data_IF_511628715291
#
_entry.id   IF_511628715291
#
_cell.length_a   1.000
_cell.length_b   1.000
_cell.length_c   1.000
_cell.angle_alpha   90.00
_cell.angle_beta   90.00
_cell.angle_gamma   90.00
#
_symmetry.space_group_name_H-M   'P 1'
#
loop_
_entity.id
_entity.type
_entity.pdbx_description
1 polymer ?
#
# COMPACT_ATOMS: atom_id res chain seq x y z
N UNK A 1 10.13 9.93 -3.19
CA UNK A 1 9.65 8.58 -2.36
C UNK A 1 8.10 8.84 -2.91
N UNK A 2 7.27 7.62 -3.26
CA UNK A 2 5.90 7.39 -3.65
C UNK A 2 5.34 6.61 -2.90
N UNK A 3 3.67 7.12 -2.52
CA UNK A 3 2.81 6.65 -1.17
C UNK A 3 1.90 5.97 -2.23
N UNK A 4 1.39 5.09 -2.51
CA UNK A 4 0.73 4.72 -4.00
C UNK A 4 -0.74 3.60 -3.40
N UNK A 5 -1.66 4.78 -3.46
CA UNK A 5 -3.39 4.36 -2.87
C UNK A 5 -3.14 4.96 -1.39
N UNK A 6 -2.89 6.26 -1.06
CA UNK A 6 -2.44 7.04 -0.32
C UNK A 6 -3.68 7.98 0.38
N UNK A 7 -4.72 8.18 -0.07
CA UNK A 7 -5.91 7.96 0.56
C UNK A 7 -5.79 9.59 0.77
N UNK A 8 -6.32 10.36 2.01
CA UNK A 8 -6.12 11.14 2.72
C UNK A 8 -4.52 11.91 2.78
N UNK A 9 -3.82 11.40 2.67
CA UNK A 9 -2.52 11.61 2.63
C UNK A 9 -1.84 11.20 3.94
N UNK A 10 -2.34 10.36 5.17
CA UNK A 10 -1.96 10.36 6.32
C UNK A 10 -0.51 10.14 6.62
N UNK A 11 -0.31 9.12 6.29
CA UNK A 11 1.36 8.30 6.12
C UNK A 11 1.94 9.37 5.16
N UNK A 12 1.62 10.06 3.76
CA UNK A 12 2.35 10.74 3.34
C UNK A 12 2.97 12.12 4.03
N UNK A 13 1.69 12.64 4.69
CA UNK A 13 2.24 13.57 5.61
C UNK A 13 3.08 13.54 6.55
N UNK A 14 2.60 12.55 7.38
CA UNK A 14 3.82 11.97 8.62
C UNK A 14 5.32 11.50 7.58
N UNK A 15 5.25 10.62 6.84
CA UNK A 15 6.72 10.75 6.51
C UNK A 15 7.27 12.05 5.93
N UNK A 16 6.86 13.07 5.08
CA UNK A 16 7.16 14.35 4.80
C UNK A 16 7.51 15.48 5.91
N UNK A 17 7.11 15.22 7.13
CA UNK A 17 7.08 15.86 7.81
C UNK A 17 8.56 15.26 8.72
N UNK A 18 8.97 14.22 8.93
CA UNK A 18 9.81 13.38 9.69
C UNK A 18 10.94 13.54 8.82
N UNK A 19 10.89 13.53 7.52
CA UNK A 19 12.31 13.43 6.34
C UNK A 19 12.21 14.75 5.82
N UNK A 20 12.11 16.03 6.19
CA UNK A 20 12.73 17.64 5.24
C UNK A 20 13.05 17.42 3.97
N UNK A 21 14.76 16.75 4.04
CA UNK A 21 15.42 16.70 2.95
C UNK A 21 15.07 15.66 1.55
N UNK A 22 13.58 15.16 1.80
CA UNK A 22 13.49 13.97 0.94
C UNK A 22 11.88 14.20 0.62
N UNK A 23 11.75 13.82 -0.44
CA UNK A 23 10.51 14.28 -1.74
C UNK A 23 9.46 13.16 -1.03
N UNK A 24 8.29 13.76 -1.36
CA UNK A 24 7.27 12.64 -1.44
C UNK A 24 6.20 13.24 -2.49
N UNK A 25 5.65 12.19 -2.97
CA UNK A 25 4.52 12.00 -3.98
C UNK A 25 3.30 10.91 -3.32
N UNK A 26 2.39 11.53 -3.15
CA UNK A 26 1.18 10.86 -3.28
C UNK A 26 0.41 10.60 -4.33
N UNK A 27 -0.46 8.92 -3.99
CA UNK A 27 -0.74 8.97 -5.35
C UNK A 27 -1.87 7.71 -5.31
N UNK A 28 -3.29 8.72 -5.66
CA UNK A 28 -4.67 7.75 -5.15
C UNK A 28 -5.37 8.39 -6.37
N UNK A 29 -6.67 7.05 -7.11
CA UNK A 29 -7.31 7.14 -7.87
C UNK A 29 -8.88 8.26 -7.60
N UNK A 30 -8.81 8.64 -6.04
CA UNK A 30 -10.00 9.12 -5.92
C UNK A 30 -10.05 10.91 -5.03
N UNK A 31 -10.42 11.45 -6.50
CA UNK A 31 -9.84 12.96 -6.22
C UNK A 31 -10.50 13.49 -4.94
N UNK A 32 -11.40 13.47 -4.32
CA UNK A 32 -11.89 14.11 -3.21
C UNK A 32 -10.80 13.59 -2.34
N UNK A 33 -10.33 12.33 -1.63
CA UNK A 33 -8.91 12.50 -0.85
C UNK A 33 -7.50 13.04 -1.34
N UNK A 34 -7.65 13.09 -2.81
CA UNK A 34 -6.25 13.73 -2.98
C UNK A 34 -6.22 15.69 -2.73
N UNK A 35 -7.47 15.94 -2.88
CA UNK A 35 -8.32 17.36 -2.43
C UNK A 35 -8.20 17.90 -0.87
N UNK A 36 -8.48 17.06 -0.27
CA UNK A 36 -8.01 16.80 1.21
C UNK A 36 -6.54 16.60 1.82
N UNK A 37 -5.85 15.63 1.22
CA UNK A 37 -4.32 15.27 1.05
C UNK A 37 -3.75 16.82 0.77
N UNK A 38 -3.92 17.73 -0.10
CA UNK A 38 -3.31 19.16 -0.59
C UNK A 38 -3.63 20.31 0.43
N UNK A 39 -5.01 20.04 1.12
CA UNK A 39 -5.42 21.06 2.00
C UNK A 39 -4.76 20.45 3.23
N UNK A 40 -4.41 19.71 3.39
CA UNK A 40 -3.46 19.21 4.86
C UNK A 40 -2.09 19.25 4.99
N UNK A 41 -1.68 19.20 3.24
CA UNK A 41 -0.03 20.05 3.27
C UNK A 41 0.14 21.17 3.42
N UNK A 42 -0.91 21.98 2.71
CA UNK A 42 -1.11 23.51 2.84
C UNK A 42 -0.98 23.80 4.41
N UNK A 43 -1.95 23.89 4.98
CA UNK A 43 -2.19 23.69 6.84
C UNK A 43 -0.78 23.86 6.65
N UNK A 44 -0.49 22.44 6.97
CA UNK A 44 0.66 22.04 7.88
C UNK A 44 2.39 23.20 7.45
N UNK A 45 2.24 23.36 6.69
CA UNK A 45 3.38 24.35 5.58
C UNK A 45 4.24 22.86 5.06
N UNK A 46 3.95 22.15 4.60
CA UNK A 46 5.14 20.86 3.97
C UNK A 46 5.14 21.80 2.68
N UNK A 47 6.42 21.57 2.29
CA UNK A 47 6.68 21.89 1.08
C UNK A 47 7.46 20.92 0.26
N UNK A 48 7.50 19.84 0.80
CA UNK A 48 8.03 18.66 0.28
C UNK A 48 7.59 17.48 -0.02
N UNK A 49 6.30 17.55 -0.45
CA UNK A 49 5.42 16.97 -0.61
C UNK A 49 4.37 17.37 -1.36
N UNK A 50 3.58 16.46 -2.36
CA UNK A 50 2.53 16.74 -3.38
C UNK A 50 1.61 15.83 -3.40
N UNK A 51 0.50 15.53 -4.04
CA UNK A 51 -0.36 14.77 -3.98
C UNK A 51 -0.92 14.73 -5.30
N UNK A 52 -1.13 13.23 -6.20
CA UNK A 52 -1.68 13.49 -7.50
C UNK A 52 -2.94 12.56 -7.46
N UNK A 53 -3.85 12.56 -8.49
CA UNK A 53 -5.19 12.01 -8.70
C UNK A 53 -4.80 10.97 -10.18
N UNK A 54 -3.90 9.98 -9.25
CA UNK A 54 -3.72 8.72 -10.93
C UNK A 54 -4.12 7.27 -10.12
N UNK A 55 -3.72 6.56 -10.86
CA UNK A 55 -3.85 5.23 -10.96
C UNK A 55 -2.41 4.62 -10.42
N UNK A 56 -2.77 3.43 -10.05
CA UNK A 56 -1.63 2.46 -9.06
C UNK A 56 -0.51 2.30 -10.10
N UNK A 57 -1.41 2.25 -11.51
CA UNK A 57 -0.76 2.09 -12.75
C UNK A 57 -0.11 3.01 -13.84
N UNK A 58 -0.66 4.22 -13.53
CA UNK A 58 -0.36 5.51 -14.45
C UNK A 58 0.82 6.51 -13.81
N UNK A 59 0.83 6.45 -12.79
CA UNK A 59 2.18 7.47 -12.22
C UNK A 59 3.47 8.09 -12.60
N UNK A 60 3.98 8.53 -12.73
CA UNK A 60 5.22 8.11 -13.84
C UNK A 60 6.59 8.68 -12.49
N UNK A 61 7.74 8.00 -12.47
CA UNK A 61 8.70 8.56 -11.92
C UNK A 61 10.14 7.73 -11.69
N UNK A 62 11.17 8.07 -10.92
CA UNK A 62 12.41 7.10 -10.79
C UNK A 62 12.27 7.44 -8.95
N UNK A 63 11.73 6.06 -8.45
CA UNK A 63 11.78 6.53 -7.17
C UNK A 63 12.65 5.40 -6.46
N UNK A 64 13.18 6.14 -4.96
CA UNK A 64 13.95 5.53 -4.22
C UNK A 64 13.51 3.97 -3.48
N UNK A 65 12.01 4.63 -2.59
CA UNK A 65 11.20 4.35 -1.91
C UNK A 65 9.69 3.88 -2.68
N UNK A 66 9.04 3.20 -2.88
CA UNK A 66 7.98 3.34 -2.65
C UNK A 66 7.36 2.22 -2.47
N UNK A 67 6.14 3.02 -1.44
CA UNK A 67 5.26 2.57 -0.20
C UNK A 67 3.72 2.53 -0.85
N UNK A 68 3.10 0.77 -0.01
CA UNK A 68 1.93 0.55 0.06
C UNK A 68 1.59 0.70 1.54
N UNK A 69 0.19 0.97 1.92
CA UNK A 69 0.14 1.46 3.22
C UNK A 69 -1.48 0.71 3.31
N UNK A 70 -2.06 -0.31 3.94
CA UNK A 70 -3.29 -1.21 3.88
C UNK A 70 -4.18 -1.14 3.00
N UNK A 71 -3.66 -1.22 1.68
CA UNK A 71 -4.07 -0.97 0.15
C UNK A 71 -4.17 -2.01 -0.71
N UNK A 72 -2.75 -3.34 -0.64
CA UNK A 72 -2.37 -3.67 -1.59
C UNK A 72 -3.65 -4.65 -1.78
N UNK A 73 -4.02 -5.34 -0.62
CA UNK A 73 -4.78 -6.30 -0.74
C UNK A 73 -6.59 -6.27 -1.12
N UNK A 74 -7.09 -4.39 -1.06
CA UNK A 74 -7.92 -4.06 -2.15
C UNK A 74 -7.78 -4.30 -3.51
N UNK A 75 -7.04 -3.94 -3.58
CA UNK A 75 -6.30 -3.90 -6.21
C UNK A 75 -7.46 -5.08 -6.03
N UNK A 76 -7.12 -4.81 -7.06
CA UNK A 76 -7.97 -5.54 -7.98
C UNK A 76 -6.93 -6.90 -8.97
N UNK A 77 -6.04 -5.83 -9.54
CA UNK A 77 -4.56 -6.83 -10.22
C UNK A 77 -3.10 -6.02 -9.20
N UNK A 78 -3.01 -6.99 -7.81
CA UNK A 78 -1.87 -6.20 -7.17
C UNK A 78 -0.35 -6.97 -7.73
N UNK A 79 -0.49 -8.06 -8.89
CA UNK A 79 0.56 -8.36 -9.46
C UNK A 79 0.81 -7.38 -10.68
N UNK A 80 -0.21 -6.93 -11.09
CA UNK A 80 0.10 -5.99 -12.10
C UNK A 80 0.42 -4.66 -11.64
N UNK A 81 0.00 -4.41 -10.31
CA UNK A 81 0.63 -2.97 -9.72
C UNK A 81 1.65 -3.17 -9.37
N UNK A 82 2.20 -4.41 -8.40
CA UNK A 82 3.40 -4.67 -8.30
C UNK A 82 4.53 -4.96 -9.39
N UNK A 83 4.62 -5.14 -10.15
CA UNK A 83 5.11 -5.20 -11.65
C UNK A 83 5.26 -3.26 -12.03
N UNK A 84 4.12 -2.93 -12.32
CA UNK A 84 4.38 -1.62 -12.08
C UNK A 84 5.17 -0.81 -11.59
N UNK A 85 5.08 -0.68 -10.54
CA UNK A 85 6.01 0.11 -9.31
C UNK A 85 7.45 -0.18 -9.62
N UNK A 86 7.52 -1.91 -9.28
CA UNK A 86 8.72 -2.21 -10.00
C UNK A 86 9.07 -1.25 -11.13
N UNK A 87 8.62 -1.09 -12.13
CA UNK A 87 9.40 -0.40 -14.05
C UNK A 87 9.38 1.13 -12.81
N UNK A 88 8.96 1.58 -11.80
CA UNK A 88 8.91 2.95 -11.57
C UNK A 88 9.87 3.05 -10.36
N UNK A 89 10.76 1.95 -9.63
CA UNK A 89 11.53 1.90 -9.46
C UNK A 89 13.27 2.53 -9.95
N UNK A 90 13.88 3.22 -9.11
CA UNK A 90 15.69 3.63 -9.13
C UNK A 90 16.39 1.93 -9.06
N UNK A 91 17.53 2.11 -9.77
CA UNK A 91 18.15 1.17 -10.09
C UNK A 91 18.17 0.73 -8.57
N UNK A 92 18.68 1.35 -7.17
CA UNK A 92 18.79 0.68 -6.23
C UNK A 92 18.12 0.88 -5.19
N UNK A 93 15.79 1.25 -5.61
CA UNK A 93 14.81 1.32 -5.30
C UNK A 93 14.69 0.31 -4.25
N UNK A 94 13.62 0.42 -3.72
CA UNK A 94 13.04 -0.88 -3.35
C UNK A 94 11.39 -0.32 -2.72
N UNK A 95 10.81 -1.22 -2.69
CA UNK A 95 9.32 -1.38 -2.00
C UNK A 95 9.13 -1.53 -0.53
N UNK A 96 8.37 -0.87 0.06
CA UNK A 96 7.76 -1.10 1.40
C UNK A 96 5.87 -1.23 0.89
N UNK A 97 5.62 -2.44 1.72
CA UNK A 97 4.92 -2.88 2.12
C UNK A 97 3.77 -3.21 3.33
N UNK A 98 3.35 -2.33 3.89
CA UNK A 98 2.56 -2.60 5.29
C UNK A 98 1.03 -3.32 4.85
N UNK A 99 0.40 -4.10 5.47
CA UNK A 99 -0.34 -4.77 5.47
C UNK A 99 -1.11 -5.01 6.94
N UNK A 100 -2.62 -5.76 6.84
CA UNK A 100 -2.96 -5.78 7.90
C UNK A 100 -2.46 -6.95 8.56
N UNK A 101 -2.19 -6.96 9.75
CA UNK A 101 -1.51 -8.12 10.72
C UNK A 101 -2.18 -9.67 10.53
N UNK A 102 -1.88 -10.69 9.74
CA UNK A 102 -2.42 -11.89 9.45
C UNK A 102 -1.36 -12.99 9.97
N UNK A 103 -1.89 -14.42 10.49
CA UNK A 103 -0.87 -15.18 10.84
C UNK A 103 -1.37 -15.97 9.05
N UNK A 104 -0.38 -17.33 9.27
CA UNK A 104 -0.31 -17.86 7.94
C UNK A 104 -2.01 -19.06 7.60
N UNK A 105 -2.11 -19.40 8.77
CA UNK A 105 -3.46 -20.40 9.16
C UNK A 105 -4.65 -19.63 9.61
N UNK A 106 -5.89 -20.49 8.67
CA UNK A 106 -6.75 -19.52 9.25
C UNK A 106 -7.25 -19.93 10.60
N UNK A 107 -6.86 -21.06 11.21
CA UNK A 107 -6.92 -21.35 12.83
C UNK A 107 -6.04 -20.37 14.12
N UNK A 108 -5.23 -20.09 13.56
CA UNK A 108 -4.19 -19.07 14.06
C UNK A 108 -5.22 -17.72 13.70
N UNK A 109 -5.67 -16.85 12.92
CA UNK A 109 -6.26 -16.01 12.85
C UNK A 109 -7.73 -15.88 12.92
N UNK A 110 -8.22 -16.96 13.68
CA UNK A 110 -9.60 -17.11 14.52
C UNK A 110 -9.48 -16.18 15.79
N UNK A 111 -8.34 -16.13 16.41
CA UNK A 111 -7.76 -15.52 17.86
C UNK A 111 -7.51 -13.84 17.91
N UNK A 112 -7.62 -13.18 18.89
CA UNK A 112 -7.41 -11.82 18.82
C UNK A 112 -8.50 -11.12 17.94
N UNK A 113 -7.62 -10.06 17.00
CA UNK A 113 -7.90 -9.46 16.45
C UNK A 113 -8.60 -9.93 15.03
N UNK A 114 -7.91 -10.82 14.69
CA UNK A 114 -8.16 -11.37 13.21
C UNK A 114 -9.81 -11.68 12.95
N UNK A 115 -10.60 -12.15 13.84
CA UNK A 115 -11.88 -12.03 13.39
C UNK A 115 -12.64 -10.69 13.30
N UNK A 116 -12.57 -9.89 13.82
CA UNK A 116 -12.49 -8.43 13.32
C UNK A 116 -11.99 -8.63 11.88
N UNK A 117 -11.02 -8.39 11.46
CA UNK A 117 -10.43 -8.24 10.38
C UNK A 117 -10.71 -9.12 9.25
N UNK A 118 -11.32 -10.24 9.29
CA UNK A 118 -11.98 -11.61 8.29
C UNK A 118 -13.29 -10.64 8.35
N UNK A 119 -13.98 -10.24 9.12
CA UNK A 119 -15.42 -9.38 9.13
C UNK A 119 -15.37 -8.08 7.86
N UNK A 120 -14.37 -7.31 8.65
CA UNK A 120 -13.87 -5.95 7.12
C UNK A 120 -13.47 -6.43 6.36
N UNK A 121 -12.46 -7.64 5.87
CA UNK A 121 -12.44 -8.24 4.83
C UNK A 121 -13.59 -8.52 3.86
N UNK A 122 -14.51 -9.49 4.78
CA UNK A 122 -15.62 -10.21 3.97
C UNK A 122 -16.83 -9.07 3.36
N UNK A 123 -17.06 -7.93 4.26
CA UNK A 123 -17.71 -6.56 3.42
C UNK A 123 -17.00 -5.50 2.81
N UNK A 124 -15.74 -5.16 3.19
CA UNK A 124 -15.23 -4.19 2.32
C UNK A 124 -14.07 -4.85 0.91
N UNK A 125 -12.59 -4.77 1.65
CA UNK A 125 -11.38 -5.68 1.51
C UNK A 125 -11.60 -6.60 0.19
N UNK A 126 -12.41 -7.51 0.29
CA UNK A 126 -12.64 -8.81 -0.45
C UNK A 126 -13.22 -8.44 -1.58
N UNK A 127 -14.74 -7.64 -1.17
CA UNK A 127 -15.96 -6.73 -2.80
C UNK A 127 -15.00 -6.07 -3.46
N UNK A 128 -14.42 -5.14 -2.83
CA UNK A 128 -13.45 -4.19 -3.16
C UNK A 128 -12.92 -4.78 -4.14
N UNK A 129 -11.97 -5.31 -3.94
CA UNK A 129 -10.97 -6.03 -4.85
C UNK A 129 -11.59 -6.82 -5.97
N UNK A 130 -12.49 -7.58 -5.78
CA UNK A 130 -13.45 -8.80 -6.66
C UNK A 130 -14.12 -7.56 -7.92
N UNK A 131 -14.18 -6.21 -7.15
CA UNK A 131 -15.58 -5.34 -8.55
C UNK A 131 -14.25 -4.52 -9.22
N UNK A 132 -12.93 -4.78 -9.21
CA UNK A 132 -12.01 -4.39 -9.93
C UNK A 132 -11.16 -5.53 -11.48
N UNK A 133 -11.06 -4.66 -12.02
CA UNK A 133 -10.23 -5.77 -13.28
C UNK A 133 -9.53 -6.76 -12.40
N UNK A 134 -9.40 -7.96 -13.12
CA UNK A 134 -8.96 -9.16 -12.51
C UNK A 134 -9.73 -9.75 -11.31
N UNK A 135 -9.73 -8.73 -10.30
CA UNK A 135 -10.59 -9.06 -8.93
C UNK A 135 -9.86 -10.50 -8.72
N UNK A 136 -8.68 -10.07 -7.71
CA UNK A 136 -8.10 -11.53 -6.97
C UNK A 136 -8.51 -11.85 -5.82
N UNK A 137 -9.31 -10.78 -5.54
CA UNK A 137 -9.81 -10.97 -4.01
C UNK A 137 -9.48 -11.47 -2.54
N UNK A 138 -8.01 -10.55 -2.53
CA UNK A 138 -6.89 -11.38 -1.40
C UNK A 138 -7.80 -10.89 0.12
N UNK A 139 -7.94 -9.90 -0.15
CA UNK A 139 -8.58 -9.33 1.72
C UNK A 139 -7.82 -9.29 2.52
N UNK A 140 -8.17 -8.96 3.44
CA UNK A 140 -7.27 -8.30 4.38
C UNK A 140 -6.71 -9.28 5.42
N UNK A 141 -6.81 -10.43 5.28
CA UNK A 141 -6.05 -11.52 5.58
C UNK A 141 -5.56 -12.87 5.18
N UNK A 142 -4.64 -12.22 3.84
CA UNK A 142 -4.24 -12.81 3.19
C UNK A 142 -2.62 -13.42 3.36
N UNK A 143 -2.15 -12.52 4.88
CA UNK A 143 -0.86 -12.90 5.49
C UNK A 143 0.48 -12.94 4.12
N UNK A 144 1.50 -13.67 5.31
CA UNK A 144 3.34 -13.26 3.91
C UNK A 144 2.62 -14.56 3.20
N UNK A 145 2.11 -15.16 3.02
CA UNK A 145 2.29 -16.37 1.79
C UNK A 145 1.76 -15.20 0.93
N UNK A 146 0.42 -15.22 0.66
CA UNK A 146 -0.19 -14.14 0.30
C UNK A 146 0.16 -13.15 -0.86
N UNK A 147 1.06 -11.84 -0.12
CA UNK A 147 1.70 -11.00 -0.07
C UNK A 147 3.07 -11.65 -1.22
N UNK A 148 3.54 -12.62 -0.44
CA UNK A 148 4.83 -13.06 -0.97
C UNK A 148 4.28 -13.56 -2.58
N UNK A 149 3.26 -14.53 -2.48
CA UNK A 149 3.09 -14.74 -4.16
C UNK A 149 3.08 -13.74 -5.10
N UNK A 150 2.12 -12.70 -4.91
CA UNK A 150 2.69 -11.29 -5.38
C UNK A 150 3.19 -10.85 -5.71
N UNK A 151 4.22 -10.51 -5.33
CA UNK A 151 5.81 -9.62 -5.68
C UNK A 151 6.73 -11.02 -5.99
N UNK A 152 6.37 -12.56 -5.70
CA UNK A 152 7.54 -13.41 -6.77
C UNK A 152 6.96 -13.75 -8.25
N UNK A 153 5.67 -13.56 -8.32
CA UNK A 153 4.91 -13.55 -9.72
C UNK A 153 4.83 -11.84 -10.32
N UNK A 154 5.29 -10.79 -9.82
CA UNK A 154 5.53 -9.84 -9.71
C UNK A 154 7.40 -9.75 -10.52
N UNK A 155 8.35 -10.90 -9.89
CA UNK A 155 9.56 -10.99 -10.12
C UNK A 155 10.18 -10.33 -9.54
N UNK A 156 10.18 -9.90 -8.37
CA UNK A 156 10.86 -9.60 -7.11
C UNK A 156 11.82 -10.44 -6.69
N UNK A 157 12.96 -10.56 -6.48
CA UNK A 157 13.57 -11.26 -6.04
C UNK A 157 14.08 -11.63 -5.05
N UNK A 158 13.40 -10.95 -3.85
CA UNK A 158 13.74 -10.66 -2.70
C UNK A 158 12.35 -10.21 -1.63
N UNK A 159 11.82 -10.61 -0.81
CA UNK A 159 10.35 -10.29 -0.16
C UNK A 159 10.68 -10.62 1.24
N UNK A 160 11.15 -9.66 1.94
CA UNK A 160 11.27 -10.03 3.83
C UNK A 160 10.27 -9.43 4.50
N UNK A 161 9.73 -9.63 5.62
CA UNK A 161 8.89 -9.49 6.65
C UNK A 161 10.49 -8.82 7.26
N UNK A 162 10.45 -7.29 7.74
CA UNK A 162 11.00 -6.34 8.25
C UNK A 162 10.53 -6.30 9.63
N UNK A 163 9.25 -5.65 9.89
CA UNK A 163 9.07 -5.44 11.08
C UNK A 163 7.43 -6.12 11.01
N UNK A 164 6.68 -5.80 12.78
CA UNK A 164 5.52 -5.90 12.77
C UNK A 164 5.02 -5.53 13.97
N UNK A 165 3.89 -4.94 14.15
CA UNK A 165 3.07 -4.10 14.81
C UNK A 165 1.51 -5.23 15.38
N UNK A 166 0.88 -5.40 16.54
CA UNK A 166 -0.22 -5.64 16.75
C UNK A 166 -1.41 -5.82 15.82
N UNK A 167 -1.18 -4.74 14.76
CA UNK A 167 -2.25 -4.59 13.07
C UNK A 167 -1.74 -4.75 11.94
N UNK A 168 -0.33 -4.76 12.18
CA UNK A 168 0.42 -4.95 10.91
C UNK A 168 1.70 -5.32 11.01
N UNK A 169 1.99 -5.84 9.51
CA UNK A 169 3.18 -6.50 8.98
C UNK A 169 3.98 -5.37 8.07
N UNK A 170 4.94 -5.29 8.43
CA UNK A 170 5.93 -4.59 7.32
C UNK A 170 6.33 -5.30 6.78
N UNK A 171 6.88 -5.14 5.10
CA UNK A 171 7.51 -6.13 4.29
C UNK A 171 8.85 -5.10 3.72
N UNK A 172 9.44 -5.77 2.77
CA UNK A 172 10.47 -5.14 1.98
C UNK A 172 10.77 -6.25 0.86
#
# INVERSE_FOLDING_TARGET
VADVGCGAGLSTLTMAAAFPDSTFVGIDFHGPSIEMANAAAEEKGLSNVRFEVESATSYQGNYDLICFFDCMHDMGDPVGIAQYAKSQLGENGSVMLIEPFAFDSRQENHAGLGGAFYGFSSFFCTPCSLSQDVGRGMGAQAGEPGMRSVFDEAGYGNFQRISETPTNIVYE
#
